data_IF_997587503545
#
_entry.id   IF_997587503545
#
_cell.length_a   1.000
_cell.length_b   1.000
_cell.length_c   1.000
_cell.angle_alpha   90.00
_cell.angle_beta   90.00
_cell.angle_gamma   90.00
#
_symmetry.space_group_name_H-M   'P 1'
#
loop_
_entity.id
_entity.type
_entity.pdbx_description
1 polymer ?
#
# COMPACT_ATOMS: atom_id res chain seq x y z
N UNK A 1 33.66 2.59 -11.59
CA UNK A 1 32.43 2.86 -10.80
C UNK A 1 32.13 1.37 -9.95
N UNK A 2 31.72 1.38 -8.63
CA UNK A 2 31.86 0.15 -7.75
C UNK A 2 30.50 -0.06 -7.86
N UNK A 3 29.89 -1.03 -8.23
CA UNK A 3 28.39 -1.70 -8.38
C UNK A 3 28.59 -2.90 -7.68
N UNK A 4 28.26 -2.64 -6.50
CA UNK A 4 28.39 -4.08 -5.93
C UNK A 4 27.27 -5.24 -6.46
N UNK A 5 26.11 -4.95 -6.86
CA UNK A 5 24.82 -5.51 -6.97
C UNK A 5 24.18 -5.47 -8.10
N UNK A 6 24.38 -6.36 -9.51
CA UNK A 6 24.09 -6.82 -10.65
C UNK A 6 22.16 -6.39 -10.66
N UNK A 7 21.99 -5.81 -11.87
CA UNK A 7 20.49 -6.01 -11.87
C UNK A 7 19.66 -7.35 -11.86
N UNK A 8 19.86 -8.08 -12.42
CA UNK A 8 19.42 -9.51 -11.83
C UNK A 8 19.39 -9.77 -11.06
N UNK A 9 20.14 -9.19 -9.66
CA UNK A 9 20.10 -9.83 -8.64
C UNK A 9 19.49 -9.00 -7.35
N UNK A 10 19.46 -8.01 -7.70
CA UNK A 10 18.15 -6.88 -7.38
C UNK A 10 16.77 -7.35 -7.43
N UNK A 11 16.48 -7.66 -9.16
CA UNK A 11 15.22 -8.29 -9.83
C UNK A 11 14.84 -9.38 -9.60
N UNK A 12 16.02 -10.25 -8.97
CA UNK A 12 15.49 -11.69 -8.42
C UNK A 12 15.02 -11.77 -6.81
N UNK A 13 15.69 -10.77 -6.22
CA UNK A 13 15.50 -10.46 -4.68
C UNK A 13 13.72 -10.12 -4.62
N UNK A 14 13.48 -9.25 -5.47
CA UNK A 14 12.05 -8.66 -5.41
C UNK A 14 11.24 -9.45 -6.24
N UNK A 15 11.47 -9.99 -7.14
CA UNK A 15 10.42 -11.26 -7.60
C UNK A 15 10.64 -12.67 -6.59
N UNK A 16 11.17 -12.60 -5.63
CA UNK A 16 10.74 -13.71 -4.86
C UNK A 16 10.15 -13.37 -3.30
N UNK A 17 9.94 -11.78 -3.12
CA UNK A 17 9.57 -11.37 -2.30
C UNK A 17 7.82 -10.49 -2.96
N UNK A 18 7.58 -10.96 -3.97
CA UNK A 18 6.28 -10.35 -4.76
C UNK A 18 6.41 -8.52 -4.84
N UNK A 19 7.81 -8.04 -4.64
CA UNK A 19 8.03 -7.10 -4.74
C UNK A 19 7.94 -6.17 -5.90
N UNK A 20 7.56 -4.83 -6.16
CA UNK A 20 7.77 -3.95 -7.62
C UNK A 20 9.34 -3.58 -7.45
N UNK A 21 10.22 -3.75 -8.68
CA UNK A 21 11.62 -3.32 -8.83
C UNK A 21 12.10 -2.58 -10.13
N UNK A 22 12.26 -1.45 -9.66
CA UNK A 22 13.26 -0.05 -11.05
C UNK A 22 14.28 -0.13 -10.02
N UNK A 23 15.39 -0.15 -11.57
CA UNK A 23 16.74 0.60 -11.19
C UNK A 23 16.81 2.29 -11.82
N UNK A 24 16.65 3.13 -10.40
CA UNK A 24 16.71 4.21 -10.95
C UNK A 24 18.43 5.36 -10.35
N UNK A 25 18.29 6.48 -10.85
CA UNK A 25 19.08 7.15 -10.53
C UNK A 25 18.45 8.63 -10.58
N UNK A 26 18.49 9.05 -9.18
CA UNK A 26 18.49 10.54 -8.82
C UNK A 26 19.30 11.66 -9.59
N UNK A 27 20.12 11.12 -9.43
CA UNK A 27 21.36 12.19 -10.13
C UNK A 27 21.33 12.35 -11.76
N UNK A 28 20.48 11.67 -12.44
CA UNK A 28 20.22 11.80 -13.89
C UNK A 28 18.74 11.51 -14.38
N UNK A 29 17.56 11.44 -12.99
CA UNK A 29 16.46 11.29 -13.04
C UNK A 29 15.73 9.86 -13.96
N UNK A 30 16.35 9.28 -14.10
CA UNK A 30 16.85 7.85 -14.61
C UNK A 30 15.22 6.84 -13.94
N UNK A 31 14.89 6.25 -14.04
CA UNK A 31 13.81 5.70 -13.64
C UNK A 31 12.78 6.15 -12.56
N UNK A 32 13.11 7.68 -11.70
CA UNK A 32 12.38 7.71 -11.01
C UNK A 32 11.32 8.02 -11.41
N UNK A 33 10.66 9.08 -11.96
CA UNK A 33 9.19 9.13 -12.13
C UNK A 33 8.12 7.57 -12.35
N UNK A 34 8.81 6.33 -13.20
CA UNK A 34 8.48 5.33 -13.33
C UNK A 34 8.33 4.65 -11.34
N UNK A 35 9.38 4.82 -10.72
CA UNK A 35 8.98 4.45 -9.93
C UNK A 35 8.11 4.32 -8.61
N UNK A 36 7.45 5.87 -8.80
CA UNK A 36 6.02 6.42 -8.75
C UNK A 36 5.14 6.20 -9.30
N UNK A 37 5.16 6.20 -10.55
CA UNK A 37 3.82 5.48 -11.11
C UNK A 37 3.45 4.21 -10.57
N UNK A 38 4.36 3.45 -11.07
CA UNK A 38 4.14 1.73 -10.77
C UNK A 38 3.89 1.30 -9.32
N UNK A 39 4.40 2.54 -8.33
CA UNK A 39 3.90 1.67 -7.29
C UNK A 39 2.61 2.25 -6.13
N UNK A 40 2.27 3.54 -6.91
CA UNK A 40 0.63 4.43 -6.79
C UNK A 40 -0.60 3.69 -7.61
N UNK A 41 0.24 3.26 -9.26
CA UNK A 41 -0.92 2.25 -10.02
C UNK A 41 -1.21 1.04 -9.30
N UNK A 42 -0.71 0.30 -8.76
CA UNK A 42 -0.61 -0.70 -8.15
C UNK A 42 -1.47 -0.68 -6.47
N UNK A 43 -0.91 0.17 -6.03
CA UNK A 43 -1.79 0.68 -4.88
C UNK A 43 -3.14 0.68 -5.22
N UNK A 44 -3.30 1.62 -6.27
CA UNK A 44 -4.94 2.02 -6.35
C UNK A 44 -5.61 0.97 -6.83
N UNK A 45 -4.98 -0.09 -8.16
CA UNK A 45 -5.30 -1.45 -8.08
C UNK A 45 -5.97 -2.47 -6.94
N UNK A 46 -5.61 -2.08 -5.82
CA UNK A 46 -5.67 -2.70 -5.11
C UNK A 46 -6.91 -2.18 -3.81
N UNK A 47 -8.42 -1.96 -4.09
CA UNK A 47 -9.22 -1.21 -3.40
C UNK A 47 -8.91 -1.91 -1.76
N UNK A 48 -8.36 -2.57 -1.43
CA UNK A 48 -8.63 -2.85 0.32
C UNK A 48 -7.20 -2.30 0.63
N UNK A 49 -6.55 -1.54 -0.02
CA UNK A 49 -5.15 -0.70 0.57
C UNK A 49 -5.51 0.77 0.79
N UNK A 50 -6.59 1.02 0.22
CA UNK A 50 -6.81 2.94 0.16
C UNK A 50 -8.06 3.13 0.22
N UNK A 51 -9.07 2.40 0.31
CA UNK A 51 -10.50 2.60 0.71
C UNK A 51 -10.21 2.60 1.96
N UNK A 52 -11.47 3.91 2.43
CA UNK A 52 -11.70 4.35 4.25
C UNK A 52 -12.53 3.65 4.14
N UNK A 53 -12.46 2.48 4.63
CA UNK A 53 -13.62 2.02 5.61
C UNK A 53 -13.96 3.26 6.42
N UNK A 54 -15.40 2.99 5.67
CA UNK A 54 -16.78 3.89 5.78
C UNK A 54 -17.55 3.13 7.05
N UNK A 55 -16.78 2.46 8.03
CA UNK A 55 -17.72 2.06 9.26
C UNK A 55 -18.04 3.04 10.08
N UNK A 56 -19.31 3.70 9.43
CA UNK A 56 -20.35 4.41 10.71
C UNK A 56 -20.12 3.56 11.93
N UNK A 57 -19.45 3.49 12.67
CA UNK A 57 -19.10 2.77 14.08
C UNK A 57 -20.21 3.34 14.73
N UNK A 58 -21.46 3.49 14.87
CA UNK A 58 -22.24 4.03 15.46
C UNK A 58 -22.98 3.21 16.44
N UNK A 59 -21.99 3.10 17.76
CA UNK A 59 -22.83 2.37 18.52
C UNK A 59 -24.60 2.97 18.93
N UNK A 60 -25.30 2.02 18.51
CA UNK A 60 -26.41 2.34 18.54
C UNK A 60 -26.96 1.69 19.86
N UNK A 61 -26.91 2.81 20.86
CA UNK A 61 -26.96 2.73 22.09
C UNK A 61 -28.62 2.24 22.29
N UNK A 62 -29.58 1.29 22.19
CA UNK A 62 -30.78 0.71 22.60
C UNK A 62 -31.06 1.30 23.84
N UNK A 63 -32.31 2.11 24.20
CA UNK A 63 -32.31 2.33 25.33
C UNK A 63 -33.67 1.52 25.85
N UNK A 64 -33.10 0.63 26.81
CA UNK A 64 -34.09 -0.69 27.76
C UNK A 64 -34.71 0.58 28.62
N UNK A 65 -35.70 0.45 28.22
CA UNK A 65 -37.17 0.88 29.11
C UNK A 65 -37.15 0.29 30.44
N UNK A 66 -36.70 0.13 31.39
CA UNK A 66 -37.15 -0.29 32.31
C UNK A 66 -38.93 -0.14 33.06
N UNK A 67 -39.76 -1.32 32.36
CA UNK A 67 -40.70 -1.08 33.02
C UNK A 67 -41.15 -0.86 34.39
N UNK A 68 -42.78 -0.53 34.86
CA UNK A 68 -42.70 0.14 36.21
C UNK A 68 -42.99 -0.85 36.96
N UNK A 69 -41.73 -1.07 37.86
CA UNK A 69 -41.66 -1.70 39.70
C UNK A 69 -42.93 -1.14 40.47
N UNK A 70 -43.91 -1.75 40.38
CA UNK A 70 -44.97 -1.31 41.84
C UNK A 70 -44.41 -1.45 42.81
#
# INVERSE_FOLDING_TARGET
ENREVDRNEGLKFARKHSMLFIEASAKTCDGVQCAFEELVEKIIQTPGLWESENQNKGVKLTHREEGPGG
#
